data_IF_287950070906
#
_entry.id   IF_287950070906
#
_cell.length_a   1.000
_cell.length_b   1.000
_cell.length_c   1.000
_cell.angle_alpha   90.00
_cell.angle_beta   90.00
_cell.angle_gamma   90.00
#
_symmetry.space_group_name_H-M   'P 1'
#
loop_
_entity.id
_entity.type
_entity.pdbx_description
1 polymer ?
#
# COMPACT_ATOMS: atom_id res chain seq x y z
N UNK A 1 -64.74 9.29 -28.80
CA UNK A 1 -64.08 8.34 -27.90
C UNK A 1 -63.02 7.16 -28.73
N UNK A 2 -61.84 7.77 -27.94
CA UNK A 2 -60.28 7.47 -28.56
C UNK A 2 -59.86 7.90 -27.08
N UNK A 3 -59.51 6.84 -26.57
CA UNK A 3 -58.52 6.64 -26.01
C UNK A 3 -57.19 6.04 -26.08
N UNK A 4 -56.42 7.62 -25.94
CA UNK A 4 -54.92 7.82 -26.41
C UNK A 4 -54.47 7.63 -24.69
N UNK A 5 -54.04 6.68 -24.36
CA UNK A 5 -52.99 6.12 -23.22
C UNK A 5 -51.72 5.75 -23.58
N UNK A 6 -50.73 6.77 -23.64
CA UNK A 6 -49.49 6.52 -23.75
C UNK A 6 -48.62 5.84 -23.23
N UNK A 7 -48.15 4.68 -24.40
CA UNK A 7 -47.34 3.34 -23.90
C UNK A 7 -45.84 3.59 -22.88
N UNK A 8 -45.87 2.90 -21.92
CA UNK A 8 -44.42 3.43 -20.81
C UNK A 8 -43.61 3.13 -21.35
N UNK A 9 -42.78 4.49 -21.20
CA UNK A 9 -41.56 4.62 -21.40
C UNK A 9 -40.32 3.43 -21.30
N UNK A 10 -40.02 2.59 -22.06
CA UNK A 10 -39.25 1.72 -22.35
C UNK A 10 -37.86 2.40 -21.30
N UNK A 11 -37.32 2.53 -19.88
CA UNK A 11 -36.51 3.06 -19.57
C UNK A 11 -34.89 2.53 -20.33
N UNK A 12 -34.57 3.28 -21.06
CA UNK A 12 -33.07 2.83 -21.86
C UNK A 12 -31.98 2.45 -21.04
N UNK A 13 -31.70 2.76 -19.60
CA UNK A 13 -30.70 2.87 -18.87
C UNK A 13 -31.60 0.87 -18.34
N UNK A 14 -32.51 0.50 -18.48
CA UNK A 14 -32.91 -0.99 -17.96
C UNK A 14 -32.06 -2.17 -17.91
N UNK A 15 -31.71 -2.02 -19.33
CA UNK A 15 -30.36 -3.11 -19.36
C UNK A 15 -29.38 -2.81 -19.28
N UNK A 16 -28.37 -1.49 -18.89
CA UNK A 16 -27.22 -1.26 -17.65
C UNK A 16 -27.66 -1.15 -16.62
N UNK A 17 -28.41 -1.20 -15.94
CA UNK A 17 -28.60 -1.07 -14.67
C UNK A 17 -28.43 -2.88 -14.04
N UNK A 18 -28.81 -3.70 -14.96
CA UNK A 18 -29.41 -5.26 -15.01
C UNK A 18 -27.70 -5.84 -15.39
N UNK A 19 -27.09 -5.15 -16.39
CA UNK A 19 -25.64 -5.47 -16.60
C UNK A 19 -24.68 -5.12 -15.64
N UNK A 20 -24.90 -3.68 -15.06
CA UNK A 20 -24.08 -3.53 -13.49
C UNK A 20 -24.16 -4.21 -12.74
N UNK A 21 -25.39 -4.51 -11.96
CA UNK A 21 -25.83 -5.11 -10.49
C UNK A 21 -26.13 -6.65 -10.74
N UNK A 22 -26.10 -7.00 -12.17
CA UNK A 22 -26.89 -8.17 -11.97
C UNK A 22 -28.53 -8.01 -12.02
N UNK A 23 -29.14 -9.40 -11.99
CA UNK A 23 -30.71 -9.49 -11.82
C UNK A 23 -30.97 -9.55 -10.17
N UNK A 24 -32.22 -9.30 -9.89
CA UNK A 24 -32.36 -9.25 -8.02
C UNK A 24 -32.15 -10.86 -8.15
N UNK A 25 -32.04 -11.74 -8.77
CA UNK A 25 -32.19 -13.32 -8.64
C UNK A 25 -30.91 -13.31 -8.27
N UNK A 26 -29.86 -13.11 -9.08
CA UNK A 26 -28.54 -13.18 -8.80
C UNK A 26 -27.87 -12.30 -7.63
N UNK A 27 -28.11 -11.10 -7.23
CA UNK A 27 -27.87 -10.70 -5.91
C UNK A 27 -28.28 -11.38 -5.17
N UNK A 28 -29.88 -11.58 -4.76
CA UNK A 28 -29.97 -12.33 -3.64
C UNK A 28 -29.12 -13.77 -3.43
N UNK A 29 -29.17 -14.58 -4.75
CA UNK A 29 -27.66 -15.89 -4.81
C UNK A 29 -26.57 -15.45 -4.34
N UNK A 30 -26.06 -14.27 -4.28
CA UNK A 30 -24.74 -14.02 -4.22
C UNK A 30 -24.97 -13.81 -2.53
N UNK A 31 -25.82 -13.22 -1.73
CA UNK A 31 -26.28 -12.91 -0.43
C UNK A 31 -26.18 -14.61 0.11
N UNK A 32 -26.85 -15.46 -0.27
CA UNK A 32 -27.03 -16.59 0.26
C UNK A 32 -26.20 -17.90 -0.09
N UNK A 33 -24.62 -17.56 -0.88
CA UNK A 33 -23.38 -18.53 -0.99
C UNK A 33 -23.30 -18.78 0.43
N UNK A 34 -22.83 -20.17 0.41
CA UNK A 34 -22.11 -20.72 1.69
C UNK A 34 -20.83 -19.76 2.11
N UNK A 35 -20.80 -19.62 3.55
CA UNK A 35 -19.70 -18.68 3.84
C UNK A 35 -18.07 -19.82 3.82
N UNK A 36 -17.08 -19.22 2.76
CA UNK A 36 -16.04 -19.98 2.49
C UNK A 36 -15.60 -20.02 3.47
N UNK A 37 -15.15 -20.57 4.64
CA UNK A 37 -14.71 -20.34 5.82
C UNK A 37 -14.04 -19.47 6.27
N UNK A 38 -15.28 -18.39 6.51
CA UNK A 38 -14.10 -16.66 7.11
C UNK A 38 -13.92 -17.03 8.60
N UNK A 39 -13.53 -18.04 9.11
CA UNK A 39 -13.14 -18.78 10.52
C UNK A 39 -11.76 -17.97 10.96
N UNK A 40 -11.09 -16.86 11.13
CA UNK A 40 -9.94 -16.23 11.36
C UNK A 40 -9.82 -14.54 11.36
N UNK A 41 -10.74 -14.34 9.93
CA UNK A 41 -9.94 -13.08 9.39
C UNK A 41 -10.99 -11.63 10.15
N UNK A 42 -11.43 -11.75 11.11
CA UNK A 42 -12.18 -10.65 11.74
C UNK A 42 -10.69 -9.81 12.56
N UNK A 43 -9.40 -10.74 12.92
CA UNK A 43 -8.57 -10.26 13.96
C UNK A 43 -7.61 -9.30 12.86
N UNK A 44 -7.62 -8.90 11.85
CA UNK A 44 -6.22 -8.61 10.77
C UNK A 44 -6.98 -7.29 10.25
N UNK A 45 -8.59 -6.57 10.22
CA UNK A 45 -8.73 -5.79 9.72
C UNK A 45 -8.30 -4.48 10.76
N UNK A 46 -7.71 -3.61 9.67
CA UNK A 46 -7.35 -2.27 10.09
C UNK A 46 -8.44 -1.72 10.75
N UNK A 47 -8.68 -1.10 11.69
CA UNK A 47 -9.85 -0.09 12.48
C UNK A 47 -9.33 1.18 12.57
N UNK A 48 -9.93 2.05 13.36
CA UNK A 48 -9.07 3.73 13.67
C UNK A 48 -8.52 4.06 14.89
N UNK A 49 -7.87 2.47 15.07
CA UNK A 49 -6.72 2.49 16.30
C UNK A 49 -5.38 2.78 15.47
N UNK A 50 -5.13 2.37 13.99
CA UNK A 50 -4.47 2.61 13.05
C UNK A 50 -3.92 4.38 13.08
N UNK A 51 -5.03 5.12 12.80
CA UNK A 51 -5.17 6.32 12.56
C UNK A 51 -4.90 7.05 14.12
N UNK A 52 -5.32 6.95 14.86
CA UNK A 52 -5.09 7.31 16.13
C UNK A 52 -3.04 7.29 16.16
N UNK A 53 -2.92 5.75 16.08
CA UNK A 53 -1.39 5.41 16.35
C UNK A 53 -0.29 6.27 15.44
N UNK A 54 -1.05 6.49 14.11
CA UNK A 54 -0.19 7.35 13.48
C UNK A 54 -0.50 9.18 13.59
N UNK A 55 -1.56 9.35 14.26
CA UNK A 55 -1.54 10.85 15.02
C UNK A 55 -0.51 11.05 16.16
N UNK A 56 -0.18 9.98 16.90
CA UNK A 56 0.09 10.03 18.21
C UNK A 56 1.80 10.24 17.58
N UNK A 57 2.05 8.77 16.84
CA UNK A 57 3.24 9.13 16.49
C UNK A 57 3.81 10.23 15.51
N UNK A 58 3.34 10.74 14.65
CA UNK A 58 3.32 12.12 14.16
C UNK A 58 3.74 13.19 15.19
N UNK A 59 2.97 13.14 16.59
CA UNK A 59 2.62 13.80 17.46
C UNK A 59 4.46 13.77 18.60
N UNK A 60 4.52 12.41 18.45
CA UNK A 60 5.97 12.22 19.06
C UNK A 60 6.82 12.66 17.92
N UNK A 61 6.88 12.79 16.79
CA UNK A 61 8.04 13.08 16.05
C UNK A 61 8.19 14.79 16.28
N UNK A 62 7.25 15.39 16.01
CA UNK A 62 7.11 17.00 16.39
C UNK A 62 7.88 17.20 17.71
N UNK A 63 7.32 16.30 18.68
CA UNK A 63 7.79 16.42 20.26
C UNK A 63 9.55 16.43 20.13
N UNK A 64 9.93 15.43 19.38
CA UNK A 64 11.33 14.76 19.46
C UNK A 64 12.23 15.97 19.59
N UNK A 65 13.25 16.20 20.38
CA UNK A 65 14.39 16.63 20.09
C UNK A 65 15.39 16.16 18.72
N UNK A 66 15.90 17.40 18.46
CA UNK A 66 16.28 17.59 16.56
C UNK A 66 15.89 16.88 15.72
N UNK A 67 14.37 16.29 16.08
CA UNK A 67 13.39 16.18 14.75
C UNK A 67 13.24 17.31 14.13
N UNK A 68 13.23 17.52 12.46
CA UNK A 68 12.59 19.22 12.04
C UNK A 68 11.75 17.82 10.60
N UNK A 69 11.08 19.18 10.25
CA UNK A 69 10.32 19.24 9.31
C UNK A 69 9.24 17.73 8.85
N UNK A 70 9.01 17.57 10.01
CA UNK A 70 7.76 16.68 9.76
C UNK A 70 6.17 17.26 9.00
N UNK A 71 5.80 16.25 8.53
CA UNK A 71 4.76 16.77 7.84
C UNK A 71 4.15 15.22 7.39
N UNK A 72 2.83 15.14 7.69
CA UNK A 72 2.00 14.15 7.06
C UNK A 72 0.51 14.65 6.41
N UNK A 73 0.02 14.22 5.66
CA UNK A 73 -1.30 14.26 4.94
C UNK A 73 -2.23 12.73 4.97
N UNK A 74 -3.11 12.70 5.68
CA UNK A 74 -3.97 11.59 5.07
C UNK A 74 -4.93 11.61 4.48
N UNK A 75 -5.52 11.21 3.27
CA UNK A 75 -6.77 11.15 2.20
C UNK A 75 -7.76 10.70 3.06
N UNK A 76 -9.31 11.46 2.69
CA UNK A 76 -10.34 10.83 2.60
C UNK A 76 -10.08 9.85 2.59
N UNK A 77 -11.30 8.54 3.38
CA UNK A 77 -11.67 7.45 2.71
C UNK A 77 -11.88 7.43 1.37
N UNK A 78 -11.58 5.98 0.92
CA UNK A 78 -12.04 5.70 -0.32
C UNK A 78 -13.74 5.35 -0.46
N UNK A 79 -15.01 6.07 -1.27
CA UNK A 79 -16.16 5.68 -1.07
C UNK A 79 -16.06 4.34 -1.67
N UNK A 80 -17.50 3.33 -1.41
CA UNK A 80 -17.46 1.95 -1.42
C UNK A 80 -17.86 1.32 -3.15
N UNK A 81 -18.42 2.52 -3.63
CA UNK A 81 -18.97 2.76 -5.07
C UNK A 81 -17.39 2.51 -6.16
N UNK A 82 -16.32 3.03 -5.54
CA UNK A 82 -15.38 3.55 -6.55
C UNK A 82 -14.68 1.83 -6.00
N UNK A 83 -14.76 1.74 -4.85
CA UNK A 83 -14.22 0.19 -4.69
C UNK A 83 -14.33 -1.11 -5.11
N UNK A 84 -15.52 -1.06 -5.50
CA UNK A 84 -16.76 -1.91 -6.03
C UNK A 84 -16.36 -2.01 -7.43
N UNK A 85 -16.49 -0.60 -8.15
CA UNK A 85 -16.00 -0.30 -9.73
C UNK A 85 -14.89 -0.89 -10.07
N UNK A 86 -13.54 -0.76 -8.97
CA UNK A 86 -12.34 -1.36 -9.24
C UNK A 86 -12.23 -2.91 -8.88
N UNK A 87 -12.68 -3.00 -8.61
CA UNK A 87 -12.87 -4.73 -7.96
C UNK A 87 -13.58 -5.05 -9.47
N UNK A 88 -14.64 -4.52 -9.85
CA UNK A 88 -15.63 -5.57 -10.61
C UNK A 88 -14.94 -5.38 -12.13
N UNK A 89 -14.08 -4.08 -12.16
CA UNK A 89 -12.88 -4.21 -13.65
C UNK A 89 -12.03 -4.53 -13.53
N UNK A 90 -11.62 -5.32 -12.70
CA UNK A 90 -10.51 -6.39 -12.36
C UNK A 90 -11.00 -7.43 -12.24
N UNK A 91 -11.96 -7.32 -12.28
CA UNK A 91 -12.53 -8.97 -11.76
C UNK A 91 -11.77 -10.10 -10.66
N UNK A 92 -11.61 -8.77 -8.91
CA UNK A 92 -11.32 -9.73 -8.10
C UNK A 92 -11.92 -9.41 -7.22
N UNK A 93 -12.27 -9.47 -6.12
CA UNK A 93 -12.36 -9.22 -4.74
C UNK A 93 -11.35 -8.92 -4.00
N UNK A 94 -11.17 -7.65 -3.45
CA UNK A 94 -10.06 -7.20 -2.35
C UNK A 94 -10.07 -7.91 -1.18
N UNK A 95 -9.43 -7.80 -0.48
CA UNK A 95 -9.73 -8.96 0.84
C UNK A 95 -10.00 -7.89 1.95
N UNK A 96 -10.37 -7.98 3.12
CA UNK A 96 -11.79 -7.34 4.09
C UNK A 96 -10.25 -6.37 4.34
N UNK A 97 -8.96 -7.30 4.92
CA UNK A 97 -8.09 -6.54 5.88
C UNK A 97 -7.76 -5.05 4.95
N UNK A 98 -7.43 -5.40 3.62
CA UNK A 98 -6.88 -4.24 2.98
C UNK A 98 -7.74 -3.31 2.32
N UNK A 99 -9.03 -3.74 2.23
CA UNK A 99 -10.27 -3.00 1.96
C UNK A 99 -10.22 -2.32 3.14
N UNK A 100 -10.46 -2.60 4.35
CA UNK A 100 -10.86 -2.02 5.54
C UNK A 100 -9.63 -0.68 6.10
N UNK A 101 -8.55 -0.64 5.36
CA UNK A 101 -7.34 0.59 5.39
C UNK A 101 -7.86 1.22 4.50
N UNK A 102 -8.06 1.00 2.92
CA UNK A 102 -8.61 1.89 2.40
C UNK A 102 -10.35 2.46 2.47
N UNK A 103 -11.32 2.47 3.01
CA UNK A 103 -12.27 2.72 3.80
C UNK A 103 -11.99 3.24 5.04
N UNK A 104 -10.74 3.24 5.91
CA UNK A 104 -10.62 4.23 6.43
C UNK A 104 -9.78 5.69 6.20
N UNK A 105 -8.74 5.31 5.42
CA UNK A 105 -7.46 6.49 4.41
C UNK A 105 -7.46 6.03 3.23
N UNK A 106 -7.32 6.96 1.97
CA UNK A 106 -7.57 6.56 1.01
C UNK A 106 -5.65 7.03 0.52
N UNK A 107 -4.95 6.34 1.14
CA UNK A 107 -3.25 6.46 1.54
C UNK A 107 -3.19 7.59 2.57
N UNK A 108 -2.02 7.49 2.70
CA UNK A 108 -1.81 8.39 3.22
C UNK A 108 0.07 8.51 3.34
N UNK A 109 0.59 10.15 3.49
CA UNK A 109 2.17 10.44 3.34
C UNK A 109 1.77 10.67 4.62
N UNK A 110 3.19 10.39 5.08
CA UNK A 110 4.26 11.19 6.02
C UNK A 110 5.57 11.05 5.93
N UNK A 111 6.52 12.33 5.97
CA UNK A 111 8.00 12.64 6.28
C UNK A 111 7.93 13.12 7.72
N UNK A 112 9.54 12.97 7.77
CA UNK A 112 10.35 13.46 9.18
C UNK A 112 11.96 13.84 8.73
N UNK A 113 12.79 14.56 9.11
CA UNK A 113 14.48 14.86 8.85
C UNK A 113 14.45 15.17 10.09
N UNK A 114 16.26 15.35 10.37
CA UNK A 114 16.90 15.70 11.49
C UNK A 114 18.07 16.30 11.23
N UNK A 115 18.20 17.39 12.00
CA UNK A 115 19.65 18.18 11.64
C UNK A 115 20.75 17.15 12.13
N UNK A 116 21.78 17.17 11.66
CA UNK A 116 23.14 16.89 11.82
C UNK A 116 24.37 17.87 11.28
N UNK A 117 25.18 18.79 12.54
CA UNK A 117 26.05 19.13 11.62
C UNK A 117 25.67 20.25 10.74
N UNK A 118 24.42 21.43 11.19
CA UNK A 118 23.68 21.93 10.50
C UNK A 118 23.54 21.77 9.08
N UNK A 119 23.48 20.47 8.63
CA UNK A 119 22.75 19.91 7.84
C UNK A 119 21.39 19.32 7.99
N UNK A 120 20.09 18.91 7.32
CA UNK A 120 19.00 18.35 7.15
C UNK A 120 19.04 17.17 6.26
N UNK A 121 18.56 16.17 7.36
CA UNK A 121 19.20 15.05 6.70
C UNK A 121 17.73 14.24 6.71
N UNK A 122 17.53 12.98 6.41
CA UNK A 122 16.01 12.56 6.08
C UNK A 122 16.20 11.68 7.14
N UNK A 123 15.43 11.76 7.61
CA UNK A 123 14.86 10.44 9.23
C UNK A 123 14.26 9.59 8.71
N UNK A 124 13.34 9.58 7.82
CA UNK A 124 11.96 8.67 7.62
C UNK A 124 10.96 9.10 6.82
N UNK A 125 9.60 7.81 6.69
CA UNK A 125 8.66 8.42 6.12
C UNK A 125 8.10 7.22 5.45
N UNK A 126 6.82 7.30 5.04
CA UNK A 126 5.55 6.44 4.14
C UNK A 126 5.03 7.09 3.19
N UNK A 127 4.84 6.98 2.40
CA UNK A 127 3.86 7.36 1.32
C UNK A 127 2.88 6.33 0.62
N UNK A 128 2.01 5.58 1.46
CA UNK A 128 1.39 4.59 1.08
C UNK A 128 -0.09 5.20 -0.05
N UNK A 129 0.07 4.66 -1.20
CA UNK A 129 -0.04 4.64 -2.33
C UNK A 129 -1.88 4.67 -2.18
N UNK A 130 -2.62 5.91 -2.78
CA UNK A 130 -4.15 5.70 -3.00
C UNK A 130 -4.44 4.74 -3.80
N UNK A 131 -5.82 4.30 -2.95
CA UNK A 131 -6.86 2.85 -3.73
C UNK A 131 -6.47 2.81 -5.27
N UNK A 132 -7.09 3.84 -5.93
CA UNK A 132 -7.17 4.16 -7.62
C UNK A 132 -5.47 3.13 -8.07
N UNK A 133 -4.56 4.20 -7.38
CA UNK A 133 -2.97 4.13 -8.19
C UNK A 133 -2.71 2.70 -7.90
N UNK A 134 -2.64 2.34 -7.00
CA UNK A 134 -2.75 0.81 -6.37
C UNK A 134 -3.29 -0.66 -7.24
N UNK A 135 -4.96 -0.46 -7.43
CA UNK A 135 -5.21 -1.38 -8.06
C UNK A 135 -5.76 -1.02 -9.47
N UNK A 136 -6.64 0.67 -10.19
CA UNK A 136 -6.88 0.67 -11.29
C UNK A 136 -5.65 1.01 -12.02
N UNK A 137 -4.62 1.81 -11.81
CA UNK A 137 -3.28 2.15 -12.19
C UNK A 137 -2.03 0.89 -12.69
N UNK A 138 -1.91 0.75 -13.91
CA UNK A 138 -0.66 -0.31 -13.88
C UNK A 138 0.67 0.87 -14.14
N UNK A 139 1.34 0.89 -13.18
CA UNK A 139 2.33 1.51 -13.58
C UNK A 139 3.67 1.27 -14.27
N UNK A 140 2.90 1.84 -15.55
CA UNK A 140 3.73 1.50 -16.85
C UNK A 140 5.17 2.08 -16.98
N UNK A 141 5.67 2.96 -16.00
CA UNK A 141 6.86 2.90 -15.39
C UNK A 141 7.72 2.05 -14.96
N UNK A 142 6.86 1.11 -14.16
CA UNK A 142 7.74 0.29 -13.43
C UNK A 142 8.15 -1.09 -14.19
N UNK A 143 7.48 -1.18 -15.14
CA UNK A 143 7.56 -2.17 -16.05
C UNK A 143 8.04 -2.27 -17.68
N UNK A 144 9.41 -2.16 -17.39
CA UNK A 144 10.50 -2.09 -18.28
C UNK A 144 10.63 -3.52 -19.02
N UNK A 145 9.43 -4.56 -20.09
CA UNK A 145 9.78 -5.78 -20.60
C UNK A 145 11.22 -5.36 -21.39
N UNK A 146 12.00 -6.22 -21.63
CA UNK A 146 13.18 -6.50 -22.05
C UNK A 146 13.32 -7.99 -23.03
N UNK A 147 13.75 -7.63 -24.15
CA UNK A 147 13.45 -8.68 -25.10
C UNK A 147 14.53 -10.00 -24.63
N UNK A 148 15.42 -10.40 -23.18
CA UNK A 148 15.68 -11.54 -22.60
C UNK A 148 14.77 -11.65 -21.53
N UNK A 149 13.94 -11.15 -21.29
CA UNK A 149 12.85 -11.71 -20.12
C UNK A 149 12.33 -13.30 -20.76
N UNK A 150 12.13 -14.34 -19.60
CA UNK A 150 11.62 -15.19 -20.07
C UNK A 150 9.40 -14.82 -19.64
N UNK A 151 8.59 -15.40 -20.38
CA UNK A 151 7.25 -14.95 -20.42
C UNK A 151 6.81 -15.15 -18.87
N UNK A 152 7.54 -15.88 -18.50
CA UNK A 152 7.05 -16.19 -16.45
C UNK A 152 7.51 -14.68 -15.89
N UNK A 153 8.46 -13.85 -16.10
CA UNK A 153 8.94 -13.31 -15.39
C UNK A 153 8.10 -11.95 -15.75
N UNK A 154 8.03 -12.13 -16.95
CA UNK A 154 6.78 -10.60 -17.55
C UNK A 154 5.47 -10.89 -17.10
N UNK A 155 5.24 -12.28 -16.72
CA UNK A 155 3.83 -12.66 -16.09
C UNK A 155 3.58 -11.90 -14.94
N UNK A 156 5.08 -12.25 -13.99
CA UNK A 156 4.74 -12.02 -11.93
C UNK A 156 4.84 -10.66 -12.22
N UNK A 157 5.71 -9.64 -13.82
CA UNK A 157 5.87 -8.08 -13.24
C UNK A 157 4.53 -7.84 -13.55
N UNK A 158 3.76 -7.88 -14.62
CA UNK A 158 2.09 -7.42 -14.81
C UNK A 158 1.53 -8.06 -13.84
N UNK A 159 1.66 -8.85 -12.59
CA UNK A 159 0.70 -8.75 -11.32
C UNK A 159 0.90 -7.36 -10.04
N UNK A 160 2.16 -7.59 -10.26
CA UNK A 160 2.63 -6.58 -9.12
C UNK A 160 2.25 -4.97 -9.56
N UNK A 161 2.25 -4.22 -8.52
CA UNK A 161 1.20 -2.83 -8.22
C UNK A 161 1.86 -2.18 -6.98
N UNK A 162 2.20 -1.07 -7.58
CA UNK A 162 2.90 0.12 -6.47
C UNK A 162 2.00 0.29 -5.33
N UNK A 163 2.47 -0.39 -3.94
CA UNK A 163 1.87 0.24 -2.83
C UNK A 163 2.65 1.15 -1.85
N UNK A 164 3.56 1.34 -1.69
CA UNK A 164 4.68 2.21 -0.74
C UNK A 164 5.70 2.96 -1.17
N UNK A 165 6.17 3.99 -1.44
CA UNK A 165 7.63 4.27 -1.95
C UNK A 165 8.58 4.31 -0.72
N UNK A 166 9.82 3.62 -0.76
CA UNK A 166 11.06 3.38 -0.03
C UNK A 166 11.49 4.94 0.24
N UNK A 167 11.70 5.47 1.94
CA UNK A 167 12.99 6.38 1.96
C UNK A 167 14.59 5.85 2.11
N UNK A 168 15.03 6.71 1.36
CA UNK A 168 16.66 6.04 1.09
C UNK A 168 17.23 7.52 1.76
N UNK A 169 18.43 7.70 2.90
CA UNK A 169 19.29 8.36 3.19
C UNK A 169 20.04 9.07 1.97
N UNK A 170 20.40 8.17 1.03
CA UNK A 170 21.17 8.90 0.31
C UNK A 170 20.70 9.34 -0.95
N UNK A 171 19.47 9.72 -0.74
CA UNK A 171 18.01 10.43 -1.59
C UNK A 171 18.69 11.93 -1.22
N UNK A 172 19.30 12.62 -0.13
CA UNK A 172 19.27 14.13 -0.08
C UNK A 172 20.44 14.49 -1.20
N UNK A 173 21.41 13.63 -1.09
CA UNK A 173 22.23 14.51 -2.23
C UNK A 173 22.25 14.76 -3.73
N UNK A 174 21.20 14.39 -3.99
CA UNK A 174 20.53 14.85 -5.42
C UNK A 174 19.22 15.66 -5.23
N UNK A 175 18.88 16.93 -5.52
CA UNK A 175 18.04 17.58 -5.62
C UNK A 175 16.66 17.08 -6.16
N UNK A 176 15.48 17.34 -5.36
CA UNK A 176 14.26 17.04 -6.39
C UNK A 176 13.79 17.11 -7.36
N UNK A 177 14.46 16.63 -8.23
CA UNK A 177 13.99 16.75 -9.58
C UNK A 177 13.03 15.35 -9.82
N UNK A 178 11.76 15.71 -10.96
CA UNK A 178 10.96 14.33 -11.54
C UNK A 178 11.75 13.10 -11.34
N UNK A 179 13.34 13.29 -12.17
CA UNK A 179 14.23 12.33 -12.18
C UNK A 179 14.78 11.44 -11.02
N UNK A 180 14.46 12.37 -9.70
CA UNK A 180 14.63 11.33 -8.25
C UNK A 180 13.88 10.31 -7.96
N UNK A 181 12.63 10.03 -8.53
CA UNK A 181 11.36 9.03 -8.97
C UNK A 181 12.60 7.99 -9.34
N UNK A 182 13.17 7.73 -10.51
CA UNK A 182 13.59 6.75 -11.27
C UNK A 182 14.73 5.80 -10.31
N UNK A 183 14.86 6.12 -9.27
CA UNK A 183 16.07 5.20 -8.34
C UNK A 183 15.99 5.08 -6.96
N UNK A 184 14.47 4.78 -6.65
CA UNK A 184 14.18 4.17 -5.20
C UNK A 184 13.70 2.55 -4.99
N UNK A 185 13.68 1.77 -4.13
CA UNK A 185 13.18 0.81 -3.82
C UNK A 185 11.69 1.14 -4.08
N UNK A 186 10.31 0.20 -4.11
CA UNK A 186 9.84 0.43 -3.55
C UNK A 186 8.66 -0.72 -3.06
N UNK A 187 7.81 -0.68 -2.07
CA UNK A 187 6.95 -1.98 -1.69
C UNK A 187 5.74 -1.90 -2.92
N UNK A 188 5.87 -3.10 -3.48
CA UNK A 188 4.98 -3.34 -4.80
C UNK A 188 4.03 -4.51 -4.04
N UNK A 189 2.47 -4.91 -4.10
CA UNK A 189 1.74 -6.03 -4.10
C UNK A 189 1.54 -6.54 -5.16
N UNK A 190 1.53 -8.08 -4.49
CA UNK A 190 1.37 -8.91 -6.05
C UNK A 190 -0.26 -8.78 -5.59
N UNK A 191 -1.21 -8.74 -7.09
CA UNK A 191 -2.30 -8.62 -7.29
C UNK A 191 -2.64 -9.52 -8.73
N UNK A 192 -3.29 -10.83 -8.01
CA UNK A 192 -3.32 -11.91 -9.58
C UNK A 192 -5.13 -11.89 -9.53
N UNK A 193 -5.23 -12.34 -10.78
CA UNK A 193 -7.05 -12.44 -11.06
C UNK A 193 -6.99 -14.16 -10.32
N UNK A 194 -6.30 -14.94 -10.85
CA UNK A 194 -6.22 -16.45 -10.32
C UNK A 194 -5.75 -16.96 -8.80
N UNK A 195 -5.00 -15.71 -8.71
CA UNK A 195 -4.84 -16.24 -6.95
C UNK A 195 -4.14 -15.07 -6.37
N UNK A 196 -4.99 -13.98 -5.95
CA UNK A 196 -4.63 -12.83 -5.28
C UNK A 196 -4.12 -13.11 -3.86
N UNK A 197 -2.55 -13.31 -3.98
CA UNK A 197 -1.74 -13.17 -2.41
C UNK A 197 -1.82 -12.05 -1.64
N UNK A 198 -1.83 -11.15 -2.29
CA UNK A 198 -1.32 -9.60 -1.90
C UNK A 198 -0.20 -9.61 -1.15
N UNK A 199 0.64 -10.33 -1.48
CA UNK A 199 2.20 -10.76 -0.85
C UNK A 199 3.06 -9.17 -0.79
N UNK A 200 3.45 -8.39 -0.15
CA UNK A 200 4.05 -7.61 -0.37
C UNK A 200 5.68 -7.91 -0.62
N UNK A 201 6.39 -7.23 -1.88
CA UNK A 201 7.94 -7.12 -1.69
C UNK A 201 8.09 -5.84 -1.61
N UNK A 202 9.24 -5.46 -1.48
CA UNK A 202 10.73 -4.88 -1.94
C UNK A 202 11.23 -4.94 -3.82
N UNK A 203 10.66 -4.13 -4.33
CA UNK A 203 11.51 -3.79 -5.70
C UNK A 203 11.90 -3.18 -6.09
N UNK A 204 12.99 -3.29 -6.47
CA UNK A 204 14.41 -2.42 -6.81
C UNK A 204 14.62 -2.34 -8.91
N UNK A 205 13.72 -0.98 -8.51
CA UNK A 205 13.75 -0.95 -10.19
C UNK A 205 15.04 -1.28 -10.77
N UNK A 206 16.27 -0.98 -10.30
CA UNK A 206 17.62 -1.10 -10.98
C UNK A 206 17.64 -2.21 -11.29
N UNK A 207 17.93 -3.04 -10.28
CA UNK A 207 18.03 -4.62 -10.81
C UNK A 207 17.12 -5.03 -10.82
N UNK A 208 16.13 -4.76 -10.71
CA UNK A 208 14.60 -5.81 -10.92
C UNK A 208 14.42 -6.78 -10.00
N UNK A 209 14.62 -6.60 -9.24
CA UNK A 209 14.68 -7.70 -8.16
C UNK A 209 13.45 -7.43 -6.94
N UNK A 210 12.80 -8.54 -6.72
CA UNK A 210 11.64 -8.38 -6.01
C UNK A 210 11.94 -8.87 -4.65
N UNK A 211 11.76 -8.61 -3.36
CA UNK A 211 12.42 -9.37 -2.91
C UNK A 211 11.18 -9.53 -1.51
N UNK A 212 10.47 -10.49 -0.97
CA UNK A 212 9.57 -11.09 -0.30
C UNK A 212 9.68 -10.27 0.97
N UNK A 213 8.60 -9.62 1.52
CA UNK A 213 8.53 -9.50 2.63
C UNK A 213 7.31 -10.46 3.44
N UNK A 214 8.24 -10.86 5.01
CA UNK A 214 7.58 -11.98 5.29
C UNK A 214 6.44 -11.71 6.31
N UNK A 215 5.27 -10.92 5.64
CA UNK A 215 4.60 -10.24 6.96
C UNK A 215 3.34 -9.97 6.37
N UNK A 216 2.28 -10.24 7.36
CA UNK A 216 0.61 -10.01 7.06
C UNK A 216 0.95 -8.28 6.82
N UNK A 217 -0.45 -7.98 6.28
CA UNK A 217 -0.60 -6.57 6.32
C UNK A 217 -0.77 -5.94 7.06
N UNK A 218 -1.37 -6.31 8.12
CA UNK A 218 -1.40 -5.52 9.69
C UNK A 218 0.07 -4.95 9.83
N UNK A 219 1.11 -6.55 10.25
CA UNK A 219 2.39 -6.68 10.30
C UNK A 219 3.14 -5.53 10.08
N UNK A 220 2.99 -4.75 8.93
CA UNK A 220 3.76 -4.04 7.97
C UNK A 220 3.38 -2.64 8.88
N UNK A 221 2.44 -2.57 8.71
CA UNK A 221 1.90 -1.22 9.68
C UNK A 221 2.55 -1.16 11.11
N UNK A 222 2.15 -2.18 11.84
CA UNK A 222 2.59 -2.32 13.00
C UNK A 222 4.29 -2.44 13.39
N UNK A 223 4.77 -2.07 11.77
CA UNK A 223 6.71 -2.26 11.69
C UNK A 223 6.95 -0.77 11.48
N UNK A 224 6.22 -0.36 10.20
CA UNK A 224 6.47 1.09 9.92
C UNK A 224 6.06 2.00 11.61
N UNK A 225 5.19 2.15 12.23
CA UNK A 225 4.22 2.86 13.09
C UNK A 225 5.80 2.55 14.27
N UNK A 226 5.89 1.54 15.00
CA UNK A 226 7.21 1.06 15.46
C UNK A 226 8.31 1.48 15.22
N UNK A 227 8.98 1.65 13.76
CA UNK A 227 10.31 2.38 13.23
C UNK A 227 9.95 4.28 12.69
N UNK A 228 9.14 4.34 13.39
CA UNK A 228 8.30 5.77 12.92
C UNK A 228 8.41 6.17 11.28
N UNK A 229 9.05 5.30 10.57
CA UNK A 229 9.06 5.27 8.67
C UNK A 229 10.59 5.60 8.92
N UNK A 230 11.89 5.30 9.79
CA UNK A 230 13.07 5.54 9.78
C UNK A 230 13.80 4.85 8.48
N UNK A 231 14.27 5.38 7.86
CA UNK A 231 15.24 4.91 6.02
C UNK A 231 15.22 3.52 7.03
N UNK A 232 15.02 2.45 5.56
CA UNK A 232 15.04 1.36 5.50
C UNK A 232 14.56 0.23 6.34
N UNK A 233 13.74 0.82 6.79
CA UNK A 233 13.05 -0.16 8.01
C UNK A 233 12.25 -1.05 7.31
N UNK A 234 11.61 -1.01 5.97
CA UNK A 234 11.25 -2.54 5.44
C UNK A 234 12.56 -3.43 5.32
N UNK A 235 13.54 -3.44 5.20
CA UNK A 235 14.51 -4.03 5.50
C UNK A 235 14.54 -5.37 6.61
N UNK A 236 14.03 -4.74 7.77
CA UNK A 236 13.43 -5.41 8.69
C UNK A 236 12.98 -6.64 8.41
N UNK A 237 11.81 -6.62 7.12
CA UNK A 237 10.70 -7.84 7.18
C UNK A 237 11.05 -8.25 6.25
N UNK A 238 12.36 -8.40 5.25
CA UNK A 238 12.73 -9.66 4.52
C UNK A 238 12.74 -10.87 4.71
N UNK A 239 12.79 -11.65 4.07
CA UNK A 239 12.66 -13.27 4.87
C UNK A 239 14.17 -13.59 4.08
N UNK A 240 15.02 -12.51 4.10
CA UNK A 240 16.23 -13.17 3.63
C UNK A 240 17.39 -12.83 4.56
N UNK A 241 17.55 -13.78 5.51
CA UNK A 241 17.85 -14.09 7.22
C UNK A 241 19.60 -13.31 7.36
N UNK A 242 20.15 -13.41 6.05
CA UNK A 242 21.14 -12.17 5.96
C UNK A 242 21.42 -11.20 5.66
N UNK A 243 20.65 -9.80 6.42
CA UNK A 243 21.01 -8.43 5.83
C UNK A 243 22.32 -8.63 5.78
N UNK A 244 22.96 -7.76 4.34
CA UNK A 244 24.02 -7.36 3.81
C UNK A 244 24.37 -6.88 4.57
N UNK A 245 25.84 -7.16 5.77
CA UNK A 245 26.40 -6.70 6.80
C UNK A 245 26.54 -4.91 6.55
N UNK A 246 26.14 -4.25 6.87
CA UNK A 246 25.47 -2.90 7.02
C UNK A 246 24.52 -2.00 6.38
N UNK A 247 23.80 -3.28 5.75
CA UNK A 247 22.48 -2.36 4.68
C UNK A 247 21.53 -2.01 6.11
N UNK A 248 21.33 -2.28 7.44
CA UNK A 248 20.59 -1.54 8.86
C UNK A 248 21.44 -0.68 9.72
N UNK A 249 23.02 -0.58 9.22
CA UNK A 249 23.80 0.13 10.42
C UNK A 249 23.15 1.62 10.36
N UNK A 250 23.01 2.03 8.89
CA UNK A 250 22.19 4.13 9.37
C UNK A 250 20.53 3.67 10.09
N UNK A 251 19.93 2.88 9.60
CA UNK A 251 18.79 2.95 9.96
C UNK A 251 18.97 2.64 11.75
N UNK A 252 20.03 1.95 12.38
CA UNK A 252 19.90 1.72 13.82
C UNK A 252 20.36 2.79 14.41
N UNK A 253 21.54 3.22 13.47
CA UNK A 253 21.99 4.34 14.07
C UNK A 253 21.07 5.83 14.03
N UNK A 254 19.81 6.26 13.49
CA UNK A 254 19.17 7.26 13.73
C UNK A 254 17.95 6.55 14.28
N UNK A 255 17.19 5.12 14.42
CA UNK A 255 16.50 5.13 15.67
C UNK A 255 17.07 4.85 16.74
N UNK A 256 18.25 4.39 17.02
CA UNK A 256 18.84 4.47 18.44
C UNK A 256 19.21 5.79 19.12
N UNK A 257 19.25 6.52 17.92
CA UNK A 257 19.51 8.08 18.61
C UNK A 257 18.18 9.05 18.82
N UNK A 258 17.11 8.94 18.18
CA UNK A 258 15.96 9.71 18.59
C UNK A 258 14.59 8.48 19.36
N UNK A 259 15.06 6.92 19.10
CA UNK A 259 13.78 6.24 19.50
C UNK A 259 14.47 5.22 20.59
N UNK A 260 15.37 5.38 21.23
CA UNK A 260 15.60 4.72 22.33
C UNK A 260 14.47 4.14 23.29
N UNK A 261 14.36 2.46 24.26
CA UNK A 261 14.91 1.79 23.35
C UNK A 261 13.36 1.09 22.91
N UNK A 262 13.08 1.56 21.47
CA UNK A 262 12.58 0.26 20.87
C UNK A 262 13.00 -0.94 20.45
N UNK A 263 11.95 -2.03 21.02
CA UNK A 263 12.50 -3.61 21.12
C UNK A 263 11.36 -3.91 19.32
N UNK A 264 12.61 -3.41 18.44
CA UNK A 264 12.79 -3.93 17.36
C UNK A 264 12.85 -5.57 17.15
N UNK A 265 13.35 -6.16 17.80
CA UNK A 265 14.18 -7.98 18.04
C UNK A 265 12.85 -8.39 17.24
N UNK A 266 11.76 -8.11 17.52
CA UNK A 266 10.28 -9.01 17.24
C UNK A 266 10.48 -8.79 15.70
N UNK A 267 10.80 -7.87 15.06
CA UNK A 267 10.64 -7.72 13.38
C UNK A 267 12.02 -8.10 12.66
N UNK A 268 13.31 -8.63 13.52
CA UNK A 268 14.00 -8.82 12.96
C UNK A 268 13.87 -10.75 13.34
N UNK A 269 13.62 -11.44 12.32
CA UNK A 269 13.18 -13.07 11.96
C UNK A 269 14.70 -13.38 11.12
#
# INVERSE_FOLDING_TARGET
MSDDTPKPNSDPFAEARASLWGTPEEVRMAEDAPPVALSESDSQSLGLDLLFDLHAMVGELEQTEGIVNVTSTIHPPVPLFTIHTIEHGLGIRVPARIRSFYMLCDGLEFSWSYEKDSEIIPGGGAHLFDFATVFDSWLDSLWLSEAGMSEEQCDFMWTLRGFDRTFNADSAVKTPGPDALDEREMVVMCVEEEYPTYDLFVHDPKTRSSRLLDVSFREYFDCLLATRGTYGWQNLLLEDREPRQGELEGFYQVAERFFPPSDLNRWRR
#
